data_IF_239937473239
#
_entry.id   IF_239937473239
#
_cell.length_a   1.000
_cell.length_b   1.000
_cell.length_c   1.000
_cell.angle_alpha   90.00
_cell.angle_beta   90.00
_cell.angle_gamma   90.00
#
_symmetry.space_group_name_H-M   'P 1'
#
loop_
_entity.id
_entity.type
_entity.pdbx_description
1 polymer ?
#
# COMPACT_ATOMS: atom_id res chain seq x y z
N UNK A 1 33.23 -9.39 21.59
CA UNK A 1 32.42 -8.71 20.43
C UNK A 1 31.02 -9.60 21.06
N UNK A 2 29.86 -8.41 21.66
CA UNK A 2 28.24 -9.57 21.48
C UNK A 2 27.83 -9.67 20.75
N UNK A 3 27.70 -10.42 20.25
CA UNK A 3 26.44 -10.24 19.01
C UNK A 3 25.42 -9.37 18.91
N UNK A 4 24.96 -9.17 17.89
CA UNK A 4 23.65 -7.92 17.69
C UNK A 4 22.65 -8.78 18.34
N UNK A 5 21.66 -8.03 19.29
CA UNK A 5 20.23 -8.51 19.30
C UNK A 5 19.62 -8.82 18.01
N UNK A 6 19.78 -10.08 17.17
CA UNK A 6 18.98 -10.34 16.04
C UNK A 6 17.20 -10.56 16.07
N UNK A 7 16.59 -10.77 17.93
CA UNK A 7 15.33 -10.67 17.59
C UNK A 7 14.19 -9.96 17.24
N UNK A 8 14.98 -8.42 17.25
CA UNK A 8 13.96 -7.38 15.86
C UNK A 8 13.91 -7.63 15.08
N UNK A 9 14.20 -8.46 14.30
CA UNK A 9 14.40 -9.12 13.01
C UNK A 9 13.91 -10.65 12.89
N UNK A 10 13.61 -10.98 13.77
CA UNK A 10 13.11 -12.62 13.93
C UNK A 10 12.40 -12.64 12.56
N UNK A 11 11.11 -12.13 12.33
CA UNK A 11 10.09 -12.10 11.65
C UNK A 11 10.37 -12.42 10.32
N UNK A 12 11.46 -11.11 10.32
CA UNK A 12 12.23 -11.42 8.25
C UNK A 12 13.16 -12.01 8.57
N UNK A 13 13.70 -12.92 9.02
CA UNK A 13 14.34 -14.21 9.41
C UNK A 13 13.51 -15.19 8.90
N UNK A 14 12.36 -15.01 9.32
CA UNK A 14 11.63 -16.63 9.14
C UNK A 14 11.33 -16.20 7.69
N UNK A 15 10.67 -15.00 7.01
CA UNK A 15 9.94 -14.84 5.76
C UNK A 15 11.45 -14.85 5.14
N UNK A 16 12.46 -14.52 4.86
CA UNK A 16 13.57 -15.04 4.38
C UNK A 16 13.77 -16.64 3.86
N UNK A 17 13.97 -17.21 5.11
CA UNK A 17 13.97 -18.82 4.83
C UNK A 17 12.72 -19.24 4.60
N UNK A 18 11.52 -18.39 4.28
CA UNK A 18 10.50 -19.19 3.77
C UNK A 18 10.76 -18.71 2.15
N UNK A 19 11.22 -16.98 1.54
CA UNK A 19 11.47 -17.53 0.00
C UNK A 19 12.16 -18.25 -0.41
N UNK A 20 13.37 -18.38 0.54
CA UNK A 20 14.63 -18.94 -0.06
C UNK A 20 13.84 -20.76 -0.15
N UNK A 21 13.33 -20.99 0.54
CA UNK A 21 12.54 -22.53 0.03
C UNK A 21 11.83 -22.96 -0.46
N UNK A 22 10.72 -21.47 -0.94
CA UNK A 22 9.98 -21.75 -2.31
C UNK A 22 10.62 -21.21 -3.53
N UNK A 23 12.21 -20.51 -2.95
CA UNK A 23 12.78 -20.81 -4.96
C UNK A 23 13.63 -22.36 -4.93
N UNK A 24 13.99 -22.44 -3.66
CA UNK A 24 14.76 -24.15 -3.94
C UNK A 24 13.86 -25.24 -4.27
N UNK A 25 12.50 -25.15 -3.89
CA UNK A 25 11.59 -26.29 -3.75
C UNK A 25 11.24 -26.28 -5.84
N UNK A 26 10.84 -25.06 -5.89
CA UNK A 26 9.89 -24.53 -7.27
C UNK A 26 10.66 -25.50 -8.30
N UNK A 27 12.11 -25.61 -8.71
CA UNK A 27 12.52 -26.29 -9.93
C UNK A 27 11.91 -27.80 -9.64
N UNK A 28 11.94 -28.44 -8.93
CA UNK A 28 11.48 -29.94 -8.57
C UNK A 28 9.87 -29.86 -8.74
N UNK A 29 8.80 -28.76 -8.46
CA UNK A 29 7.47 -29.10 -8.90
C UNK A 29 6.90 -28.77 -10.59
N UNK A 30 6.48 -29.34 -11.24
CA UNK A 30 6.12 -29.41 -12.78
C UNK A 30 5.10 -28.17 -12.65
N UNK A 31 3.96 -28.82 -12.22
CA UNK A 31 2.59 -28.02 -12.43
C UNK A 31 1.82 -28.03 -11.33
N UNK A 32 1.97 -28.65 -10.05
CA UNK A 32 1.49 -28.44 -8.64
C UNK A 32 2.20 -27.64 -7.80
N UNK A 33 1.68 -26.22 -7.27
CA UNK A 33 2.79 -25.40 -6.86
C UNK A 33 2.03 -25.39 -5.86
N UNK A 34 1.01 -26.50 -4.94
CA UNK A 34 0.77 -26.36 -3.45
C UNK A 34 1.54 -26.18 -2.25
N UNK A 35 2.64 -26.89 -2.70
CA UNK A 35 3.87 -26.81 -1.68
C UNK A 35 4.59 -25.51 -1.86
N UNK A 36 4.58 -24.85 -2.68
CA UNK A 36 5.26 -23.37 -2.48
C UNK A 36 4.29 -22.38 -1.80
N UNK A 37 2.70 -22.68 -2.74
CA UNK A 37 1.95 -21.70 -1.76
C UNK A 37 1.61 -22.04 -0.10
N UNK A 38 1.72 -23.31 -0.06
CA UNK A 38 2.02 -24.29 1.54
C UNK A 38 3.37 -23.41 2.51
N UNK A 39 4.04 -23.63 1.67
CA UNK A 39 5.87 -22.63 2.02
C UNK A 39 5.27 -20.97 2.63
N UNK A 40 4.85 -21.02 1.40
CA UNK A 40 4.80 -18.89 1.72
C UNK A 40 3.98 -18.72 2.91
N UNK A 41 2.48 -18.99 2.60
CA UNK A 41 1.56 -19.15 3.93
C UNK A 41 2.12 -19.51 4.87
N UNK A 42 2.77 -20.54 5.31
CA UNK A 42 3.60 -21.11 6.90
C UNK A 42 4.32 -20.07 7.05
N UNK A 43 5.19 -19.66 6.20
CA UNK A 43 6.39 -18.71 7.07
C UNK A 43 5.85 -17.49 7.19
N UNK A 44 4.60 -16.78 6.43
CA UNK A 44 3.99 -15.47 6.55
C UNK A 44 3.23 -15.76 7.91
N UNK A 45 2.33 -17.05 8.05
CA UNK A 45 1.83 -16.60 9.37
C UNK A 45 2.71 -16.92 10.75
N UNK A 46 4.30 -17.72 10.58
CA UNK A 46 4.67 -18.05 11.27
C UNK A 46 5.38 -16.99 11.95
N UNK A 47 6.16 -16.10 10.71
CA UNK A 47 6.68 -14.30 10.86
C UNK A 47 5.73 -13.47 11.74
N UNK A 48 4.17 -13.25 11.07
CA UNK A 48 3.41 -13.10 11.95
C UNK A 48 3.02 -13.58 13.17
N UNK A 49 3.00 -14.80 13.98
CA UNK A 49 3.01 -15.20 15.04
C UNK A 49 4.05 -14.75 15.64
N UNK A 50 5.23 -14.94 15.29
CA UNK A 50 6.78 -13.96 16.33
C UNK A 50 6.33 -12.42 16.74
N UNK A 51 6.04 -12.15 15.61
CA UNK A 51 6.41 -10.63 15.73
C UNK A 51 4.95 -10.06 17.04
N UNK A 52 3.38 -10.75 16.62
CA UNK A 52 3.25 -10.30 17.80
C UNK A 52 3.15 -11.36 19.18
N UNK A 53 4.12 -12.22 19.44
CA UNK A 53 4.78 -12.72 20.43
C UNK A 53 5.84 -11.61 20.87
N UNK A 54 6.25 -11.36 20.48
CA UNK A 54 7.39 -10.36 20.68
C UNK A 54 6.71 -8.76 20.82
N UNK A 55 5.02 -8.03 20.80
CA UNK A 55 4.63 -6.98 20.58
C UNK A 55 4.99 -6.24 22.16
N UNK A 56 5.19 -6.42 23.21
CA UNK A 56 5.45 -5.75 24.70
C UNK A 56 6.99 -5.41 24.87
N UNK A 57 7.99 -6.63 23.98
CA UNK A 57 9.09 -6.06 24.24
C UNK A 57 9.70 -4.97 24.02
N UNK A 58 9.47 -4.12 22.95
CA UNK A 58 10.04 -3.14 22.99
C UNK A 58 11.80 -3.04 22.39
N UNK A 59 11.96 -4.26 21.21
CA UNK A 59 13.52 -4.90 21.41
C UNK A 59 13.77 -3.59 20.52
N UNK A 60 15.47 -3.39 20.77
CA UNK A 60 16.31 -2.35 19.69
C UNK A 60 17.38 -3.29 19.29
N UNK A 61 17.36 -3.57 18.08
CA UNK A 61 19.05 -4.17 17.46
C UNK A 61 19.16 -3.71 16.84
N UNK A 62 20.87 -4.06 16.32
CA UNK A 62 21.47 -3.59 15.23
C UNK A 62 22.18 -2.03 15.75
N UNK A 63 22.48 -1.77 16.61
CA UNK A 63 22.98 -0.37 17.61
C UNK A 63 22.03 0.64 17.02
N UNK A 64 20.48 0.27 17.53
CA UNK A 64 19.66 1.58 17.47
C UNK A 64 19.00 1.50 15.80
N UNK A 65 19.38 0.28 15.20
CA UNK A 65 19.26 0.73 13.35
C UNK A 65 17.16 0.38 13.30
N UNK A 66 17.03 -0.71 14.20
CA UNK A 66 15.81 -1.40 14.29
C UNK A 66 15.36 -1.37 15.50
N UNK A 67 13.87 -1.38 15.65
CA UNK A 67 12.89 -1.34 16.74
C UNK A 67 12.22 -1.84 16.35
N UNK A 68 11.50 -3.12 17.12
CA UNK A 68 10.46 -3.96 17.32
C UNK A 68 9.65 -3.65 18.65
N UNK A 69 8.54 -2.37 18.06
CA UNK A 69 7.61 -2.12 18.76
C UNK A 69 6.17 -2.13 18.66
N UNK A 70 5.31 -1.94 19.21
CA UNK A 70 4.01 -1.49 18.90
C UNK A 70 3.35 -1.36 17.15
N UNK A 71 3.97 -0.10 17.19
CA UNK A 71 3.85 0.52 15.95
C UNK A 71 4.46 -0.20 14.83
N UNK A 72 5.81 -1.05 14.95
CA UNK A 72 6.15 -1.85 14.09
C UNK A 72 5.47 -2.99 13.79
N UNK A 73 4.96 -4.01 14.71
CA UNK A 73 4.29 -5.06 14.93
C UNK A 73 2.98 -4.92 14.50
N UNK A 74 2.15 -3.58 14.49
CA UNK A 74 1.35 -3.49 14.34
C UNK A 74 1.12 -3.53 12.52
N UNK A 75 2.23 -2.88 11.72
CA UNK A 75 2.00 -2.65 10.12
C UNK A 75 2.48 -4.01 9.72
N UNK A 76 3.81 -5.03 10.65
CA UNK A 76 4.31 -6.38 10.17
C UNK A 76 2.43 -7.30 10.44
N UNK A 77 1.95 -6.94 11.01
CA UNK A 77 0.69 -7.51 10.57
C UNK A 77 -0.13 -7.34 9.51
N UNK A 78 -0.25 -6.21 9.52
CA UNK A 78 -0.75 -5.86 8.20
C UNK A 78 -0.27 -5.98 6.78
N UNK A 79 0.57 -5.87 6.82
CA UNK A 79 1.54 -6.13 5.79
C UNK A 79 1.76 -8.16 5.35
N UNK A 80 1.19 -8.50 6.42
CA UNK A 80 1.04 -10.35 6.54
C UNK A 80 0.13 -10.62 5.96
N UNK A 81 -0.89 -9.80 6.44
CA UNK A 81 -2.49 -10.32 6.16
C UNK A 81 -2.38 -9.31 4.82
N UNK A 82 -2.12 -8.32 3.82
CA UNK A 82 -1.97 -8.17 3.01
C UNK A 82 -1.51 -9.23 1.52
N UNK A 83 -0.02 -9.58 2.33
CA UNK A 83 0.80 -10.96 1.31
C UNK A 83 -0.50 -11.91 1.43
N UNK A 84 -0.68 -12.63 2.43
CA UNK A 84 -1.34 -13.41 2.34
C UNK A 84 -2.83 -13.40 1.58
N UNK A 85 -3.63 -12.72 1.95
CA UNK A 85 -4.94 -12.05 0.85
C UNK A 85 -4.25 -12.43 -0.76
N UNK A 86 -3.26 -11.16 -0.94
CA UNK A 86 -2.68 -11.96 -2.43
C UNK A 86 -1.85 -13.22 -3.00
N UNK A 87 -1.24 -13.73 -2.27
CA UNK A 87 -0.82 -15.15 -2.18
C UNK A 87 -2.32 -16.15 -2.94
N UNK A 88 -3.56 -15.56 -1.62
CA UNK A 88 -4.61 -17.01 -1.58
C UNK A 88 -5.59 -16.64 -2.88
N UNK A 89 -5.25 -15.11 -3.63
CA UNK A 89 -6.21 -14.75 -4.71
C UNK A 89 -5.09 -15.07 -5.96
N UNK A 90 -4.25 -15.90 -5.67
CA UNK A 90 -3.15 -15.92 -7.39
C UNK A 90 -3.22 -17.15 -7.81
N UNK A 91 -3.54 -18.31 -7.06
CA UNK A 91 -2.93 -19.51 -7.60
C UNK A 91 -3.28 -19.36 -9.19
N UNK A 92 -5.27 -19.39 -9.07
CA UNK A 92 -6.55 -19.71 -10.11
C UNK A 92 -6.31 -18.42 -11.24
N UNK A 93 -5.45 -17.33 -10.67
CA UNK A 93 -5.23 -16.34 -11.52
C UNK A 93 -4.16 -16.80 -12.31
N UNK A 94 -3.36 -17.01 -11.88
CA UNK A 94 -1.87 -17.03 -12.61
C UNK A 94 -1.66 -18.82 -13.17
N UNK A 95 -2.84 -19.72 -12.94
CA UNK A 95 -3.30 -20.63 -13.69
C UNK A 95 -3.75 -20.14 -14.79
N UNK A 96 -5.24 -19.74 -14.90
CA UNK A 96 -6.03 -18.73 -16.09
C UNK A 96 -5.11 -18.31 -16.74
N UNK A 97 -3.83 -17.65 -16.57
CA UNK A 97 -2.81 -16.95 -17.25
C UNK A 97 -1.81 -18.11 -17.96
N UNK A 98 -1.95 -18.86 -17.76
CA UNK A 98 -0.80 -19.87 -18.36
C UNK A 98 0.55 -19.79 -17.44
N UNK A 99 0.78 -19.07 -16.81
CA UNK A 99 1.80 -18.79 -15.71
C UNK A 99 1.98 -18.42 -14.31
N UNK A 100 2.15 -19.76 -13.64
CA UNK A 100 2.09 -20.07 -12.49
C UNK A 100 3.36 -20.63 -12.51
N UNK A 101 4.10 -20.02 -11.85
CA UNK A 101 5.65 -19.93 -11.57
C UNK A 101 5.83 -19.66 -9.67
N UNK A 102 6.83 -20.14 -9.05
CA UNK A 102 6.95 -19.94 -7.68
C UNK A 102 7.58 -18.96 -7.31
N UNK A 103 8.70 -18.52 -8.24
CA UNK A 103 9.21 -17.02 -7.98
C UNK A 103 8.43 -16.01 -7.77
N UNK A 104 7.08 -15.72 -8.22
CA UNK A 104 5.55 -14.79 -7.75
C UNK A 104 6.06 -14.85 -6.26
N UNK A 105 5.74 -15.63 -5.93
CA UNK A 105 5.02 -15.87 -4.48
C UNK A 105 6.14 -15.74 -3.91
N UNK A 106 7.70 -16.00 -3.56
CA UNK A 106 9.83 -15.01 -3.45
C UNK A 106 9.45 -14.01 -3.12
N UNK A 107 8.87 -13.13 -4.62
CA UNK A 107 8.59 -12.03 -4.51
C UNK A 107 8.17 -11.11 -4.06
N UNK A 108 6.89 -11.90 -3.50
CA UNK A 108 6.29 -11.19 -2.97
C UNK A 108 6.46 -11.65 -0.88
N UNK A 109 7.05 -12.49 -1.12
CA UNK A 109 7.43 -12.04 0.23
C UNK A 109 9.21 -11.59 0.60
N UNK A 110 10.09 -11.13 -0.65
CA UNK A 110 11.04 -10.44 -0.71
C UNK A 110 10.47 -8.75 -0.67
N UNK A 111 9.35 -8.28 -1.12
CA UNK A 111 8.37 -7.36 -1.02
C UNK A 111 8.15 -7.31 0.50
N UNK A 112 7.68 -8.05 1.13
CA UNK A 112 7.14 -8.04 2.85
C UNK A 112 8.60 -7.77 3.52
N UNK A 113 9.45 -8.48 3.16
CA UNK A 113 10.24 -8.17 4.34
C UNK A 113 10.76 -6.71 3.73
N UNK A 114 11.26 -6.31 2.80
CA UNK A 114 11.52 -4.45 2.62
C UNK A 114 10.38 -3.80 2.91
N UNK A 115 9.11 -4.23 3.52
CA UNK A 115 7.96 -3.60 4.50
C UNK A 115 8.12 -2.77 5.65
N UNK A 116 8.73 -4.68 5.95
CA UNK A 116 8.48 -4.93 7.45
C UNK A 116 9.83 -4.08 7.95
N UNK A 117 10.52 -3.89 7.18
CA UNK A 117 11.85 -3.19 7.36
C UNK A 117 11.94 -1.95 7.73
N UNK A 118 11.40 -1.28 6.75
CA UNK A 118 10.61 -0.15 6.83
C UNK A 118 9.72 0.66 7.80
N UNK A 119 8.84 0.01 8.65
CA UNK A 119 8.03 0.25 9.45
C UNK A 119 9.04 0.02 10.74
N UNK A 120 10.08 -0.88 11.10
CA UNK A 120 10.55 -1.11 12.16
C UNK A 120 11.85 -0.18 12.23
N UNK A 121 12.25 0.10 10.61
CA UNK A 121 13.46 1.22 10.70
C UNK A 121 13.08 2.55 11.70
N UNK A 122 14.85 2.72 12.64
CA UNK A 122 15.16 3.99 13.22
C UNK A 122 16.44 4.60 12.57
N UNK A 123 16.70 4.16 11.35
CA UNK A 123 18.09 4.77 10.83
C UNK A 123 18.07 4.63 9.36
N UNK A 124 18.10 5.51 8.91
CA UNK A 124 17.94 6.42 7.44
C UNK A 124 18.41 5.10 6.58
N UNK A 125 19.47 4.35 6.98
CA UNK A 125 20.56 3.07 5.74
C UNK A 125 19.36 2.04 5.91
N UNK A 126 18.86 1.52 6.97
CA UNK A 126 17.91 0.68 6.96
C UNK A 126 16.63 0.66 6.76
N UNK A 127 15.98 2.02 6.43
CA UNK A 127 15.15 2.48 5.81
C UNK A 127 14.96 2.44 4.61
N UNK A 128 16.58 3.01 3.98
CA UNK A 128 16.52 2.80 2.39
C UNK A 128 16.58 1.52 1.93
N UNK A 129 17.28 0.24 2.81
CA UNK A 129 17.78 -0.88 2.21
C UNK A 129 16.16 -1.53 2.12
N UNK A 130 15.17 -1.47 3.37
CA UNK A 130 13.77 -1.82 3.31
C UNK A 130 12.96 -1.26 1.80
N UNK A 131 13.18 -0.10 1.69
CA UNK A 131 12.51 0.42 0.23
C UNK A 131 13.07 0.09 -0.84
N UNK A 132 13.95 -0.22 -0.75
CA UNK A 132 14.68 -0.63 -2.30
C UNK A 132 14.20 -2.24 -2.68
N UNK A 133 14.41 -2.95 -1.63
CA UNK A 133 13.99 -4.41 -1.78
C UNK A 133 12.32 -4.68 -1.78
N UNK A 134 11.72 -3.61 -1.11
CA UNK A 134 10.40 -3.54 -1.63
C UNK A 134 10.19 -3.06 -3.01
N UNK A 135 11.16 -2.06 -3.68
CA UNK A 135 11.32 -1.46 -4.56
C UNK A 135 10.93 -2.27 -6.16
N UNK A 136 12.48 -3.00 -5.78
CA UNK A 136 12.95 -3.93 -6.95
C UNK A 136 11.93 -5.34 -7.01
N UNK A 137 11.23 -6.04 -6.31
CA UNK A 137 10.87 -7.11 -5.88
C UNK A 137 9.16 -6.55 -6.37
N UNK A 138 8.87 -5.40 -6.26
CA UNK A 138 7.74 -4.80 -6.70
C UNK A 138 7.62 -4.87 -7.75
N UNK A 139 8.75 -4.05 -8.49
CA UNK A 139 8.92 -3.80 -10.03
C UNK A 139 8.47 -5.10 -10.92
N UNK A 140 9.70 -6.54 -10.50
CA UNK A 140 9.53 -7.47 -11.14
C UNK A 140 8.30 -8.12 -10.98
N UNK A 141 7.11 -7.89 -10.04
CA UNK A 141 5.97 -8.58 -9.90
C UNK A 141 5.08 -7.93 -10.99
N UNK A 142 5.12 -6.63 -10.92
CA UNK A 142 4.29 -5.22 -12.18
C UNK A 142 4.74 -6.55 -13.78
N UNK A 143 5.78 -6.81 -14.05
CA UNK A 143 6.69 -6.93 -15.19
C UNK A 143 6.10 -8.86 -15.21
N UNK A 144 5.39 -9.36 -14.26
CA UNK A 144 5.64 -10.64 -14.25
C UNK A 144 5.07 -11.80 -14.89
N UNK A 145 4.44 -11.17 -16.05
CA UNK A 145 3.70 -11.35 -17.87
C UNK A 145 4.70 -11.05 -18.39
N UNK A 146 5.54 -11.57 -18.48
CA UNK A 146 7.00 -10.78 -19.66
C UNK A 146 6.88 -10.84 -20.67
N UNK A 147 5.60 -11.51 -21.64
CA UNK A 147 5.35 -12.14 -23.07
C UNK A 147 3.65 -10.71 -23.03
N UNK A 148 3.28 -10.28 -22.05
CA UNK A 148 2.34 -9.52 -22.16
C UNK A 148 2.60 -7.76 -22.16
N UNK A 149 2.45 -7.20 -22.86
CA UNK A 149 3.10 -5.66 -23.60
C UNK A 149 2.59 -4.40 -22.16
N UNK A 150 1.27 -4.99 -22.01
CA UNK A 150 0.67 -4.01 -20.80
C UNK A 150 1.66 -4.24 -19.21
N UNK A 151 2.02 -5.54 -19.06
CA UNK A 151 2.43 -5.80 -17.90
C UNK A 151 4.19 -5.45 -18.35
N UNK A 152 4.74 -5.28 -19.45
CA UNK A 152 5.91 -4.86 -19.67
C UNK A 152 5.91 -3.33 -19.58
N UNK A 153 5.15 -2.96 -19.93
CA UNK A 153 5.11 -0.77 -20.20
C UNK A 153 4.89 -0.61 -18.62
N UNK A 154 4.24 -1.61 -17.34
CA UNK A 154 3.75 -1.21 -16.39
C UNK A 154 4.92 -1.38 -15.32
N UNK A 155 5.89 -2.12 -15.73
CA UNK A 155 6.97 -2.93 -14.87
C UNK A 155 7.69 -1.22 -15.20
N UNK A 156 7.95 -1.32 -16.39
CA UNK A 156 9.35 0.02 -17.05
C UNK A 156 8.54 1.43 -16.52
N UNK A 157 7.54 1.67 -16.48
CA UNK A 157 7.03 2.79 -16.17
C UNK A 157 7.42 2.91 -14.89
N UNK A 158 7.00 1.94 -14.16
CA UNK A 158 7.53 1.90 -12.45
C UNK A 158 8.89 1.82 -12.08
N UNK A 159 9.66 1.18 -12.49
CA UNK A 159 11.18 1.29 -12.39
C UNK A 159 11.64 2.29 -12.64
N UNK A 160 11.52 3.00 -14.18
CA UNK A 160 11.78 4.15 -14.34
C UNK A 160 11.84 5.37 -13.44
N UNK A 161 10.36 5.73 -13.03
CA UNK A 161 9.57 6.87 -12.38
C UNK A 161 10.18 6.28 -10.65
N UNK A 162 10.25 5.05 -10.21
CA UNK A 162 10.58 4.68 -8.86
C UNK A 162 12.35 4.71 -8.91
N UNK A 163 13.06 4.85 -9.77
CA UNK A 163 14.74 4.82 -9.91
C UNK A 163 14.91 6.61 -9.33
N UNK A 164 13.34 7.51 -10.14
CA UNK A 164 13.92 8.58 -10.09
C UNK A 164 13.47 9.17 -8.50
N UNK A 165 12.06 8.83 -8.27
CA UNK A 165 11.59 8.72 -6.75
C UNK A 165 12.73 8.58 -5.90
N UNK A 166 13.44 7.46 -5.73
CA UNK A 166 14.41 6.76 -4.53
C UNK A 166 15.98 7.46 -4.74
N UNK A 167 16.33 8.23 -6.22
CA UNK A 167 17.22 8.83 -5.71
C UNK A 167 16.73 10.37 -5.17
N UNK A 168 15.69 10.72 -5.21
CA UNK A 168 15.10 12.21 -4.82
C UNK A 168 15.17 11.72 -3.02
N UNK A 169 14.43 10.52 -2.48
CA UNK A 169 14.59 9.61 -1.22
C UNK A 169 16.35 10.12 -0.70
N UNK A 170 17.38 9.86 -1.14
CA UNK A 170 18.22 9.09 -1.48
C UNK A 170 19.63 10.46 -1.18
N UNK A 171 18.93 11.18 -1.90
CA UNK A 171 19.88 12.82 -1.72
C UNK A 171 19.08 13.82 -0.80
N UNK A 172 17.99 13.71 -0.74
CA UNK A 172 17.13 13.79 0.83
C UNK A 172 18.51 13.77 1.87
N UNK A 173 18.34 12.16 2.38
CA UNK A 173 19.30 11.82 2.96
C UNK A 173 20.65 11.64 3.58
N UNK A 174 21.11 12.12 2.21
CA UNK A 174 22.16 12.67 2.46
C UNK A 174 22.93 13.84 2.61
N UNK A 175 21.96 14.99 2.23
CA UNK A 175 21.91 16.30 2.87
C UNK A 175 21.96 16.42 4.72
N UNK A 176 20.65 15.78 4.47
CA UNK A 176 20.45 14.92 6.71
C UNK A 176 21.30 14.84 6.84
N UNK A 177 22.56 13.96 6.11
CA UNK A 177 23.30 13.25 6.92
C UNK A 177 24.66 13.99 7.01
N UNK A 178 24.70 15.03 5.77
CA UNK A 178 25.63 16.08 5.69
C UNK A 178 25.67 17.24 7.35
N UNK A 179 24.50 17.64 7.38
CA UNK A 179 23.56 18.42 8.15
C UNK A 179 24.35 18.20 9.93
N UNK A 180 23.72 16.77 10.08
CA UNK A 180 23.99 16.20 11.41
C UNK A 180 24.82 15.10 11.51
N UNK A 181 25.71 14.43 11.21
CA UNK A 181 26.44 13.56 10.87
C UNK A 181 26.75 12.34 11.22
N UNK A 182 24.89 11.68 11.61
CA UNK A 182 24.30 10.82 11.94
C UNK A 182 23.49 10.08 10.91
N UNK A 183 22.76 9.13 10.49
CA UNK A 183 21.75 8.44 9.64
C UNK A 183 20.58 7.75 11.08
N UNK A 184 20.96 8.16 12.31
CA UNK A 184 19.95 7.64 13.27
C UNK A 184 18.95 8.92 13.87
N UNK A 185 17.45 8.45 13.47
CA UNK A 185 16.37 9.25 13.25
C UNK A 185 16.36 10.19 14.60
N UNK A 186 16.91 9.57 15.84
CA UNK A 186 16.92 10.87 16.90
C UNK A 186 18.49 11.45 16.72
N UNK A 187 18.84 11.01 16.90
CA UNK A 187 20.67 11.77 16.66
C UNK A 187 20.30 12.93 15.68
N UNK A 188 20.13 12.91 14.44
CA UNK A 188 19.85 13.57 13.45
C UNK A 188 18.44 14.35 14.34
N UNK A 189 17.44 14.25 14.36
CA UNK A 189 16.13 15.17 14.67
C UNK A 189 16.83 16.48 16.06
N UNK A 190 17.69 15.53 16.58
CA UNK A 190 18.45 16.73 17.63
C UNK A 190 19.74 17.54 17.54
N UNK A 191 20.37 16.53 16.23
CA UNK A 191 20.86 17.47 15.78
C UNK A 191 20.23 18.67 14.60
N UNK A 192 19.36 18.26 14.37
CA UNK A 192 18.63 19.24 13.37
C UNK A 192 17.70 20.24 13.83
N UNK A 193 17.57 20.15 15.36
CA UNK A 193 16.84 21.11 16.36
C UNK A 193 18.27 22.17 16.97
N UNK A 194 19.47 21.38 17.27
CA UNK A 194 20.43 22.46 17.40
C UNK A 194 21.26 23.07 16.16
N UNK A 195 20.94 22.92 14.86
CA UNK A 195 21.71 23.49 13.48
C UNK A 195 20.61 25.04 13.67
N UNK A 196 21.66 25.77 12.91
CA UNK A 196 21.05 27.03 12.55
C UNK A 196 20.55 26.82 10.98
N UNK A 197 20.80 25.84 10.11
CA UNK A 197 20.42 25.91 8.60
C UNK A 197 18.84 25.97 8.53
N UNK A 198 18.57 26.67 8.70
CA UNK A 198 16.72 26.06 8.31
C UNK A 198 16.17 25.90 6.51
N UNK A 199 17.59 26.58 5.86
CA UNK A 199 17.35 26.49 4.09
C UNK A 199 17.55 24.84 3.68
N UNK A 200 18.44 24.84 4.13
CA UNK A 200 19.05 23.36 3.65
C UNK A 200 18.37 22.23 4.67
N UNK A 201 17.85 22.09 5.94
CA UNK A 201 16.58 21.55 6.19
C UNK A 201 15.40 21.55 5.50
N UNK A 202 14.65 22.44 5.32
CA UNK A 202 13.69 22.77 4.06
C UNK A 202 13.70 22.09 3.08
N UNK A 203 14.95 22.26 2.24
CA UNK A 203 15.39 21.26 0.97
C UNK A 203 15.62 19.60 1.05
N UNK A 204 15.92 19.45 2.42
CA UNK A 204 16.26 18.28 2.29
C UNK A 204 14.86 17.39 2.66
N UNK A 205 14.19 18.05 3.22
CA UNK A 205 12.48 17.63 3.63
C UNK A 205 12.10 17.46 2.51
N UNK A 206 12.19 18.30 1.45
CA UNK A 206 10.97 18.56 0.07
C UNK A 206 11.80 17.63 -0.79
N UNK A 207 13.08 17.24 -0.85
CA UNK A 207 13.66 15.93 -1.47
C UNK A 207 12.87 14.53 -1.24
N UNK A 208 12.84 14.48 0.44
CA UNK A 208 11.96 13.23 1.23
C UNK A 208 10.64 13.19 0.93
N UNK A 209 9.72 14.32 1.12
CA UNK A 209 8.49 14.48 0.54
C UNK A 209 8.31 13.97 -1.28
N UNK A 210 8.87 14.08 -1.76
CA UNK A 210 9.57 13.83 -3.34
C UNK A 210 9.69 12.85 -3.67
N UNK A 211 10.28 11.77 -2.73
CA UNK A 211 10.81 10.90 -3.02
C UNK A 211 9.39 10.07 -2.24
N UNK A 212 9.07 10.23 -1.37
CA UNK A 212 8.56 8.83 -0.25
C UNK A 212 7.05 9.32 -0.98
N UNK A 213 6.55 10.33 -1.19
CA UNK A 213 5.48 10.91 -2.51
C UNK A 213 5.13 9.95 -3.40
N UNK A 214 6.07 9.60 -4.07
CA UNK A 214 5.91 8.58 -5.10
C UNK A 214 5.40 7.32 -4.66
N UNK A 215 6.08 7.05 -3.43
CA UNK A 215 5.44 5.37 -2.94
C UNK A 215 4.41 5.49 -2.85
N UNK A 216 3.63 6.34 -2.13
CA UNK A 216 2.66 6.26 -1.52
C UNK A 216 1.05 7.21 -2.46
N UNK A 217 1.49 7.16 -3.78
CA UNK A 217 1.36 7.97 -4.90
C UNK A 217 0.67 9.47 -4.84
N UNK A 218 1.40 10.28 -3.94
CA UNK A 218 1.10 11.78 -3.86
C UNK A 218 0.95 12.50 -5.14
N UNK A 219 0.04 13.54 -5.68
CA UNK A 219 0.29 14.20 -6.89
C UNK A 219 1.34 15.49 -6.35
N UNK A 220 2.15 15.57 -7.05
CA UNK A 220 2.62 15.34 -8.77
C UNK A 220 3.06 14.08 -9.05
N UNK A 221 3.51 13.52 -7.98
CA UNK A 221 4.35 12.23 -8.12
C UNK A 221 3.32 10.82 -8.76
N UNK A 222 2.10 10.85 -8.43
CA UNK A 222 1.29 9.63 -8.52
C UNK A 222 1.21 9.15 -10.24
N UNK A 223 1.80 9.52 -11.39
CA UNK A 223 1.43 9.22 -12.31
C UNK A 223 1.97 7.55 -13.03
N UNK A 224 2.26 6.92 -12.42
CA UNK A 224 2.51 5.44 -12.52
C UNK A 224 1.16 4.90 -12.13
N UNK A 225 0.78 5.19 -11.17
CA UNK A 225 -0.50 4.03 -10.07
C UNK A 225 -1.69 3.52 -11.44
N UNK A 226 -1.95 4.77 -11.95
CA UNK A 226 -2.99 4.28 -12.72
C UNK A 226 -2.78 2.88 -13.93
N UNK A 227 -1.19 3.52 -14.37
CA UNK A 227 -0.84 2.50 -15.68
C UNK A 227 -0.30 1.05 -14.71
N UNK A 228 0.15 1.15 -13.95
CA UNK A 228 0.98 -0.16 -13.19
C UNK A 228 -0.47 -0.79 -12.74
N UNK A 229 -1.48 -0.04 -12.06
CA UNK A 229 -2.62 -0.86 -11.58
C UNK A 229 -3.18 -1.58 -12.81
N UNK A 230 -3.45 -1.28 -14.06
CA UNK A 230 -3.91 -1.60 -14.78
C UNK A 230 -3.21 -3.12 -15.84
N UNK A 231 -1.81 -2.50 -15.59
CA UNK A 231 -1.15 -3.65 -16.21
C UNK A 231 -0.36 -5.08 -15.49
N UNK A 232 -0.15 -4.74 -14.66
CA UNK A 232 0.30 -5.87 -13.59
C UNK A 232 -0.47 -6.92 -13.54
N UNK A 233 -0.07 -8.23 -12.77
CA UNK A 233 -1.32 -9.04 -12.57
C UNK A 233 -2.35 -8.54 -11.32
N UNK A 234 -3.57 -8.77 -11.31
CA UNK A 234 -4.90 -8.04 -10.82
C UNK A 234 -4.62 -8.38 -9.35
N UNK A 235 -3.92 -9.68 -8.73
CA UNK A 235 -3.22 -9.99 -7.58
C UNK A 235 -2.58 -8.98 -7.09
N UNK A 236 -1.65 -8.54 -7.57
CA UNK A 236 -0.23 -7.92 -7.65
C UNK A 236 -0.95 -5.93 -7.38
N UNK A 237 -1.36 -5.71 -8.25
CA UNK A 237 -2.77 -4.70 -8.23
C UNK A 237 -3.36 -4.25 -7.24
N UNK A 238 -3.87 -5.59 -6.59
CA UNK A 238 -3.96 -5.74 -5.16
C UNK A 238 -3.32 -5.47 -3.85
N UNK A 239 -2.32 -5.97 -4.03
CA UNK A 239 -1.18 -6.20 -2.87
C UNK A 239 -0.47 -4.51 -2.80
N UNK A 240 -0.13 -3.65 -4.24
CA UNK A 240 0.63 -2.44 -4.55
C UNK A 240 -0.23 -1.65 -4.00
N UNK A 241 -1.79 -1.65 -3.90
CA UNK A 241 -2.93 -0.45 -3.32
C UNK A 241 -2.57 -0.74 -2.13
N UNK A 242 -2.19 -1.24 -1.18
CA UNK A 242 -2.14 -1.30 -0.11
C UNK A 242 -1.14 -1.69 0.44
N UNK A 243 -0.38 -2.41 0.60
CA UNK A 243 0.84 -3.12 1.30
C UNK A 243 2.07 -2.12 1.03
N UNK A 244 2.65 -1.69 0.11
CA UNK A 244 3.82 -0.79 -0.06
C UNK A 244 3.36 0.47 0.29
N UNK A 245 1.95 1.24 0.25
CA UNK A 245 1.52 2.34 0.44
C UNK A 245 1.28 2.36 1.83
N UNK A 246 1.18 1.82 2.76
CA UNK A 246 1.19 1.32 4.13
C UNK A 246 2.55 1.75 4.90
N UNK A 247 3.47 0.57 4.01
CA UNK A 247 4.70 0.89 4.60
C UNK A 247 5.64 2.08 3.96
N UNK A 248 5.04 2.72 3.31
CA UNK A 248 5.11 4.19 2.54
C UNK A 248 4.77 4.99 4.27
N UNK A 249 3.31 4.83 4.13
CA UNK A 249 3.09 5.84 5.26
C UNK A 249 3.49 5.53 6.86
N UNK A 250 4.00 4.45 7.00
CA UNK A 250 5.00 4.27 8.37
C UNK A 250 6.12 4.59 7.80
N UNK A 251 6.59 4.93 6.84
CA UNK A 251 8.30 5.30 7.23
C UNK A 251 8.10 6.89 7.08
N UNK A 252 7.31 7.73 6.63
CA UNK A 252 6.34 8.65 6.42
C UNK A 252 6.61 9.69 7.69
N UNK A 253 5.39 8.84 8.69
CA UNK A 253 4.82 9.23 9.85
C UNK A 253 6.38 9.04 10.80
N UNK A 254 7.29 7.82 10.84
CA UNK A 254 8.01 7.62 11.55
C UNK A 254 9.03 8.63 11.55
N UNK A 255 9.27 9.22 10.15
CA UNK A 255 10.75 9.97 9.67
C UNK A 255 10.28 11.48 10.35
N UNK A 256 8.51 12.28 10.13
CA UNK A 256 8.39 13.77 10.34
C UNK A 256 7.93 13.55 11.60
N UNK A 257 7.59 12.44 12.27
CA UNK A 257 7.47 12.72 13.72
C UNK A 257 8.62 12.97 14.53
N UNK A 258 9.69 12.26 13.87
CA UNK A 258 11.36 12.10 14.79
C UNK A 258 12.59 13.38 14.12
N UNK A 259 12.59 13.03 12.83
CA UNK A 259 13.92 13.41 12.15
C UNK A 259 13.29 15.03 12.13
N UNK A 260 12.39 15.03 11.21
CA UNK A 260 11.81 16.64 10.77
C UNK A 260 10.71 17.10 11.90
N UNK A 261 10.48 17.06 13.20
CA UNK A 261 9.92 17.51 13.89
C UNK A 261 10.23 19.18 13.99
N UNK A 262 11.36 19.62 14.23
CA UNK A 262 11.49 20.70 14.10
C UNK A 262 11.71 21.93 12.91
N UNK A 263 10.66 21.32 11.99
CA UNK A 263 10.37 21.84 10.70
C UNK A 263 8.89 21.60 10.50
N UNK A 264 8.42 21.17 11.53
CA UNK A 264 6.69 20.54 11.75
C UNK A 264 5.52 21.44 10.92
N UNK A 265 5.87 23.05 11.12
CA UNK A 265 4.92 24.13 10.92
C UNK A 265 5.32 23.99 8.81
N UNK A 266 6.22 23.83 8.73
CA UNK A 266 6.99 24.04 7.10
C UNK A 266 5.87 22.97 6.25
N UNK A 267 6.67 21.59 6.71
CA UNK A 267 6.00 20.49 6.01
C UNK A 267 4.43 20.32 6.25
N UNK A 268 4.06 20.43 7.38
CA UNK A 268 2.63 21.00 7.24
C UNK A 268 1.48 21.24 6.44
N UNK A 269 2.49 22.34 6.14
CA UNK A 269 1.77 22.94 5.23
C UNK A 269 2.16 22.42 3.43
N UNK A 270 3.07 21.88 3.18
CA UNK A 270 3.50 21.17 2.17
C UNK A 270 1.93 19.90 1.97
N UNK A 271 2.08 19.36 3.24
CA UNK A 271 1.16 18.30 3.12
C UNK A 271 -0.29 18.81 3.20
N UNK A 272 -0.46 19.99 3.43
CA UNK A 272 -1.95 20.59 3.15
C UNK A 272 -2.29 20.70 1.84
N UNK A 273 -1.04 21.36 0.93
CA UNK A 273 -1.45 21.37 -0.02
C UNK A 273 -1.34 20.38 -1.29
N UNK A 274 -0.48 19.62 -0.60
CA UNK A 274 -0.61 17.99 -1.66
C UNK A 274 -1.70 17.01 -1.32
N UNK A 275 -2.33 17.23 0.19
CA UNK A 275 -3.48 16.42 0.09
C UNK A 275 -5.06 17.21 -0.72
N UNK A 276 -5.33 18.41 -0.97
CA UNK A 276 -5.71 19.45 -1.59
C UNK A 276 -5.75 18.94 -2.81
N UNK A 277 -4.23 18.70 -3.64
CA UNK A 277 -3.89 18.45 -4.92
C UNK A 277 -4.74 17.07 -5.35
N UNK A 278 -4.00 15.90 -4.08
CA UNK A 278 -4.01 14.45 -4.48
C UNK A 278 -5.58 14.03 -3.83
N UNK A 279 -6.23 14.99 -3.59
CA UNK A 279 -7.67 14.35 -3.50
C UNK A 279 -8.31 15.18 -4.46
N UNK A 280 -8.12 16.31 -5.14
CA UNK A 280 -9.09 16.71 -6.46
C UNK A 280 -8.53 16.16 -7.55
N UNK A 281 -7.23 15.79 -7.60
CA UNK A 281 -6.78 14.68 -9.21
C UNK A 281 -7.51 13.28 -8.89
N UNK A 282 -7.04 13.17 -7.75
CA UNK A 282 -7.58 11.37 -7.63
C UNK A 282 -9.07 11.24 -8.01
N UNK A 283 -9.79 12.04 -7.13
CA UNK A 283 -11.42 11.86 -7.31
C UNK A 283 -11.58 12.33 -9.09
N UNK A 284 -11.52 13.96 -9.22
CA UNK A 284 -11.63 14.12 -10.38
C UNK A 284 -10.93 13.08 -11.96
N UNK A 285 -10.28 12.25 -11.70
CA UNK A 285 -9.46 11.38 -12.91
C UNK A 285 -10.27 10.26 -12.80
N UNK A 286 -10.96 9.40 -10.99
CA UNK A 286 -11.65 8.43 -11.32
C UNK A 286 -12.83 8.39 -11.60
N UNK A 287 -13.68 9.82 -11.93
CA UNK A 287 -14.91 9.93 -12.83
C UNK A 287 -14.83 9.97 -14.16
N UNK A 288 -13.99 10.13 -14.61
CA UNK A 288 -13.94 9.57 -16.05
C UNK A 288 -13.53 8.42 -16.48
N UNK A 289 -12.51 7.83 -15.50
CA UNK A 289 -12.50 6.20 -15.91
C UNK A 289 -13.52 4.97 -16.19
N UNK A 290 -13.18 4.13 -17.28
CA UNK A 290 -14.13 3.51 -17.26
C UNK A 290 -13.45 1.78 -17.10
N UNK A 291 -12.21 2.17 -17.06
CA UNK A 291 -11.70 0.60 -16.36
C UNK A 291 -11.73 0.87 -14.90
N UNK A 292 -11.99 -0.61 -14.51
CA UNK A 292 -12.26 -0.53 -12.97
C UNK A 292 -10.78 -0.26 -12.16
N UNK A 293 -9.46 -1.36 -12.69
CA UNK A 293 -8.55 -1.20 -12.12
C UNK A 293 -8.07 -0.05 -12.44
N UNK A 294 -8.24 1.29 -13.40
CA UNK A 294 -7.84 2.45 -12.97
C UNK A 294 -8.61 3.11 -12.14
N UNK A 295 -9.73 2.75 -12.21
CA UNK A 295 -10.63 3.55 -11.51
C UNK A 295 -10.64 3.58 -9.83
N UNK A 296 -9.63 2.06 -9.75
CA UNK A 296 -9.54 1.83 -8.21
C UNK A 296 -8.13 2.51 -7.64
N UNK A 297 -7.45 2.49 -9.26
CA UNK A 297 -6.45 3.24 -8.86
C UNK A 297 -6.02 4.69 -8.31
N UNK A 298 -7.28 5.58 -9.27
CA UNK A 298 -7.09 6.66 -8.57
C UNK A 298 -8.03 7.33 -7.29
N UNK A 299 -8.90 6.20 -7.44
CA UNK A 299 -9.62 6.22 -5.94
C UNK A 299 -8.46 6.18 -4.81
N UNK A 300 -7.66 5.30 -5.11
CA UNK A 300 -6.58 4.77 -4.08
C UNK A 300 -5.67 6.61 -3.81
N UNK A 301 -5.35 6.88 -5.21
CA UNK A 301 -4.51 8.37 -4.85
C UNK A 301 -5.67 9.63 -4.06
N UNK A 302 -7.12 9.50 -4.25
CA UNK A 302 -8.25 10.10 -3.42
C UNK A 302 -8.17 9.82 -1.85
N UNK A 303 -7.67 8.67 -1.97
CA UNK A 303 -7.75 7.93 -0.50
C UNK A 303 -6.20 8.66 0.24
N UNK A 304 -5.37 8.64 -0.38
CA UNK A 304 -3.59 9.05 0.16
C UNK A 304 -3.86 10.41 0.65
N UNK A 305 -4.78 10.95 -0.56
CA UNK A 305 -5.02 12.45 0.16
C UNK A 305 -5.67 12.97 1.39
N UNK A 306 -6.87 11.91 1.65
CA UNK A 306 -7.25 11.95 2.94
C UNK A 306 -6.39 11.82 3.88
N UNK A 307 -5.14 11.16 3.71
CA UNK A 307 -4.01 10.38 4.71
C UNK A 307 -3.11 11.64 4.91
N UNK A 308 -2.35 12.22 3.75
CA UNK A 308 -1.69 13.08 3.85
C UNK A 308 -2.77 14.63 4.54
N UNK A 309 -3.83 14.74 4.57
CA UNK A 309 -4.51 15.50 5.76
C UNK A 309 -4.09 15.78 6.89
N UNK A 310 -4.37 14.33 7.43
CA UNK A 310 -3.95 13.62 8.79
C UNK A 310 -2.74 13.83 9.32
N UNK A 311 -2.00 13.65 8.49
CA UNK A 311 -0.45 13.59 8.22
C UNK A 311 0.01 15.14 8.29
N UNK A 312 -1.05 16.20 7.54
CA UNK A 312 -1.00 17.86 8.10
C UNK A 312 -0.78 17.76 9.42
N UNK A 313 -2.09 17.32 10.11
CA UNK A 313 -2.68 17.36 11.29
C UNK A 313 -1.44 17.22 12.65
N UNK A 314 -0.90 16.18 12.39
CA UNK A 314 0.72 15.03 13.00
C UNK A 314 1.30 16.92 13.48
N UNK A 315 1.59 17.40 12.21
CA UNK A 315 2.61 18.52 12.26
C UNK A 315 2.06 19.87 13.28
N UNK A 316 0.85 19.75 13.68
CA UNK A 316 -0.07 21.06 13.96
C UNK A 316 -0.61 20.34 15.23
N UNK A 317 0.32 19.99 16.68
CA UNK A 317 -0.06 19.56 17.75
C UNK A 317 -1.16 18.42 17.99
N UNK A 318 -1.60 18.04 17.38
CA UNK A 318 -2.52 16.31 17.07
C UNK A 318 -2.14 15.07 17.19
N UNK A 319 -0.87 15.30 17.09
CA UNK A 319 0.25 14.06 16.87
C UNK A 319 -0.59 12.69 17.77
N UNK A 320 -1.08 12.38 18.33
CA UNK A 320 -1.66 10.86 18.87
C UNK A 320 -2.93 10.96 18.03
N UNK A 321 -3.50 11.95 18.10
CA UNK A 321 -4.83 11.85 17.60
C UNK A 321 -4.61 11.50 15.82
N UNK A 322 -3.74 12.07 14.90
CA UNK A 322 -3.82 12.03 13.68
C UNK A 322 -3.04 10.44 13.79
N UNK A 323 -1.62 9.80 14.39
CA UNK A 323 -1.11 8.95 14.31
C UNK A 323 -1.62 7.80 14.39
N UNK A 324 -3.03 7.38 15.34
CA UNK A 324 -4.07 6.36 15.84
C UNK A 324 -4.81 6.41 14.27
N UNK A 325 -5.24 7.25 14.02
CA UNK A 325 -5.93 8.13 12.66
C UNK A 325 -5.84 7.24 11.28
N UNK A 326 -4.53 7.30 11.17
CA UNK A 326 -3.57 6.97 10.06
C UNK A 326 -3.36 5.56 10.31
N UNK A 327 -3.09 4.83 11.63
CA UNK A 327 -3.09 3.00 11.53
C UNK A 327 -4.14 2.74 11.27
N UNK A 328 -5.31 3.63 12.31
CA UNK A 328 -6.88 3.02 11.71
C UNK A 328 -7.41 3.11 10.26
N UNK A 329 -7.23 4.12 9.81
CA UNK A 329 -7.66 4.35 8.41
C UNK A 329 -6.90 3.15 7.14
N UNK A 330 -5.52 2.91 7.34
CA UNK A 330 -4.61 2.15 6.60
C UNK A 330 -5.10 0.84 6.94
N UNK A 331 -5.61 0.33 8.33
CA UNK A 331 -6.42 -1.34 8.15
C UNK A 331 -7.38 -1.17 7.65
N UNK A 332 -8.54 -0.14 7.88
CA UNK A 332 -9.86 -0.32 7.12
C UNK A 332 -9.59 -0.29 5.82
N UNK A 333 -8.74 0.44 4.98
CA UNK A 333 -8.45 0.63 3.63
C UNK A 333 -8.04 -0.39 3.50
N UNK A 334 -7.11 -1.21 3.83
CA UNK A 334 -6.79 -2.80 3.35
C UNK A 334 -7.63 -3.61 3.31
N UNK A 335 -8.53 -3.82 4.27
CA UNK A 335 -10.28 -4.73 3.94
C UNK A 335 -10.57 -4.37 2.33
N UNK A 336 -10.85 -3.12 2.81
CA UNK A 336 -11.60 -2.64 1.75
C UNK A 336 -11.15 -2.86 0.15
N UNK A 337 -9.66 -1.98 0.36
CA UNK A 337 -9.36 -2.09 -1.35
C UNK A 337 -8.64 -3.71 -1.72
N UNK A 338 -8.60 -4.37 -0.81
CA UNK A 338 -7.65 -6.22 -0.99
C UNK A 338 -9.54 -6.90 -1.19
N UNK A 339 -10.57 -6.50 -0.75
CA UNK A 339 -11.65 -7.13 -1.17
C UNK A 339 -12.72 -6.37 -1.92
N UNK A 340 -11.86 -5.55 -2.98
CA UNK A 340 -12.60 -4.92 -3.91
C UNK A 340 -11.96 -5.51 -5.46
N UNK A 341 -10.61 -5.82 -4.89
CA UNK A 341 -9.99 -6.49 -5.98
C UNK A 341 -9.82 -8.13 -6.28
N UNK A 342 -10.27 -8.62 -4.97
CA UNK A 342 -10.32 -9.54 -4.75
C UNK A 342 -11.69 -10.50 -5.68
N UNK A 343 -13.12 -9.44 -5.74
CA UNK A 343 -13.75 -9.45 -6.50
C UNK A 343 -13.51 -9.81 -8.43
N UNK A 344 -12.56 -8.72 -8.21
CA UNK A 344 -12.13 -8.77 -9.95
C UNK A 344 -10.96 -9.61 -10.06
N UNK A 345 -10.40 -10.07 -9.14
CA UNK A 345 -9.69 -11.27 -9.54
C UNK A 345 -10.69 -12.28 -9.87
N UNK A 346 -11.57 -12.54 -8.88
CA UNK A 346 -12.74 -14.40 -9.12
C UNK A 346 -13.24 -13.70 -10.49
N UNK A 347 -13.64 -12.76 -10.96
CA UNK A 347 -14.54 -12.74 -12.08
C UNK A 347 -13.23 -12.66 -13.41
N UNK A 348 -12.37 -12.50 -12.89
CA UNK A 348 -11.26 -12.70 -14.53
C UNK A 348 -10.91 -14.04 -14.07
N UNK A 349 -11.06 -14.67 -13.09
CA UNK A 349 -10.99 -16.34 -13.02
C UNK A 349 -12.16 -17.02 -13.74
N UNK A 350 -13.01 -16.41 -13.38
CA UNK A 350 -14.25 -17.30 -14.15
C UNK A 350 -14.11 -16.71 -15.76
N UNK A 351 -13.84 -15.83 -16.48
CA UNK A 351 -13.35 -15.57 -17.50
C UNK A 351 -11.98 -14.99 -17.79
N UNK A 352 -11.52 -16.10 -18.53
CA UNK A 352 -9.97 -15.81 -18.55
C UNK A 352 -9.96 -14.98 -19.80
N UNK A 353 -10.85 -15.00 -20.77
CA UNK A 353 -10.34 -14.67 -22.16
C UNK A 353 -11.26 -13.50 -22.87
N UNK A 354 -12.50 -13.20 -21.49
CA UNK A 354 -13.61 -12.39 -22.34
C UNK A 354 -14.00 -11.27 -20.79
N UNK A 355 -13.06 -11.12 -19.92
CA UNK A 355 -12.96 -10.54 -19.18
C UNK A 355 -12.20 -9.09 -19.43
N UNK A 356 -12.60 -7.99 -19.42
CA UNK A 356 -11.57 -7.11 -19.87
C UNK A 356 -11.43 -5.62 -18.91
N UNK A 357 -12.01 -5.89 -17.63
CA UNK A 357 -11.86 -4.59 -16.56
C UNK A 357 -13.16 -3.34 -17.00
N UNK A 358 -13.76 -3.14 -18.14
CA UNK A 358 -14.95 -2.11 -18.23
C UNK A 358 -15.77 -2.23 -17.85
N UNK A 359 -16.43 -1.18 -17.57
CA UNK A 359 -17.52 -0.82 -16.61
C UNK A 359 -18.65 -1.61 -17.04
N UNK A 360 -18.41 -1.96 -18.24
CA UNK A 360 -19.54 -2.86 -19.08
C UNK A 360 -19.76 -4.49 -19.12
N UNK A 361 -18.22 -4.56 -18.32
CA UNK A 361 -18.23 -5.95 -17.57
C UNK A 361 -18.55 -6.37 -16.91
N UNK A 362 -19.29 -5.31 -15.90
CA UNK A 362 -20.87 -5.40 -14.70
C UNK A 362 -21.59 -5.35 -14.98
N UNK A 363 -22.25 -5.16 -16.39
CA UNK A 363 -23.82 -5.00 -16.47
C UNK A 363 -24.63 -6.39 -16.38
N UNK A 364 -25.25 -6.35 -15.19
CA UNK A 364 -26.03 -7.64 -15.16
C UNK A 364 -25.42 -8.53 -13.81
N UNK A 365 -24.16 -7.86 -12.89
CA UNK A 365 -23.42 -9.09 -12.17
C UNK A 365 -24.81 -9.48 -11.39
N UNK A 366 -25.48 -8.52 -10.77
CA UNK A 366 -26.35 -8.84 -9.45
C UNK A 366 -27.39 -9.75 -10.16
N UNK A 367 -27.60 -10.09 -11.44
CA UNK A 367 -28.56 -11.54 -11.54
C UNK A 367 -27.59 -12.95 -12.12
N UNK A 368 -26.45 -12.24 -12.40
CA UNK A 368 -25.25 -13.94 -12.53
C UNK A 368 -24.76 -13.70 -11.53
N UNK A 369 -24.00 -13.31 -10.86
CA UNK A 369 -23.33 -13.71 -9.39
C UNK A 369 -23.64 -12.50 -8.16
N UNK A 370 -25.25 -13.19 -7.76
CA UNK A 370 -25.57 -12.42 -6.51
C UNK A 370 -24.62 -11.79 -5.32
N UNK A 371 -23.44 -13.21 -5.26
CA UNK A 371 -22.98 -12.92 -3.79
C UNK A 371 -21.66 -11.98 -4.38
N UNK A 372 -20.88 -12.07 -5.37
CA UNK A 372 -19.90 -11.57 -6.13
C UNK A 372 -20.50 -9.68 -6.05
N UNK A 373 -21.39 -9.38 -6.89
CA UNK A 373 -21.96 -8.35 -6.86
C UNK A 373 -22.54 -7.46 -5.61
N UNK A 374 -23.28 -8.38 -4.24
CA UNK A 374 -23.52 -8.07 -2.98
C UNK A 374 -21.97 -7.29 -2.03
N UNK A 375 -20.99 -8.32 -2.46
CA UNK A 375 -19.63 -8.20 -1.63
C UNK A 375 -19.26 -6.69 -2.33
N UNK A 376 -18.94 -6.61 -3.65
CA UNK A 376 -18.51 -5.60 -4.29
C UNK A 376 -19.31 -4.35 -3.81
N UNK A 377 -20.82 -4.51 -3.86
CA UNK A 377 -21.20 -3.07 -3.56
C UNK A 377 -20.79 -2.67 -2.07
N UNK A 378 -20.78 -3.66 -1.44
CA UNK A 378 -20.01 -3.70 0.46
C UNK A 378 -19.12 -2.83 0.68
N UNK A 379 -17.90 -3.43 -0.33
CA UNK A 379 -16.60 -2.68 -0.64
C UNK A 379 -16.32 -1.28 -1.44
N UNK A 380 -17.09 -1.27 -2.07
CA UNK A 380 -17.66 0.00 -2.83
C UNK A 380 -18.58 1.04 -1.95
N UNK A 381 -19.15 0.82 -1.04
CA UNK A 381 -19.88 1.67 -0.12
C UNK A 381 -19.02 1.94 0.76
N UNK A 382 -17.90 1.12 1.44
CA UNK A 382 -17.08 1.12 2.55
C UNK A 382 -16.20 2.17 2.03
N UNK A 383 -15.16 2.22 0.99
CA UNK A 383 -14.68 3.05 0.41
C UNK A 383 -15.24 4.34 -0.11
N UNK A 384 -16.19 4.48 -0.38
CA UNK A 384 -17.56 5.81 -0.15
C UNK A 384 -17.10 6.19 0.96
N UNK A 385 -17.59 5.99 2.11
CA UNK A 385 -17.46 5.95 3.22
C UNK A 385 -18.83 6.37 4.15
N UNK A 386 -19.99 5.39 3.18
CA UNK A 386 -21.43 5.02 4.19
C UNK A 386 -21.81 4.69 5.59
N UNK A 387 -21.91 5.40 6.28
CA UNK A 387 -22.03 5.22 7.37
C UNK A 387 -22.91 4.01 8.17
N UNK A 388 -22.26 3.03 8.92
CA UNK A 388 -22.22 1.55 9.28
C UNK A 388 -21.23 0.56 8.53
N UNK A 389 -19.82 1.73 7.68
CA UNK A 389 -18.57 0.79 6.97
C UNK A 389 -17.82 1.27 8.01
N UNK A 390 -16.75 0.16 7.82
CA UNK A 390 -14.85 0.52 8.37
C UNK A 390 -14.52 1.84 7.35
N UNK A 391 -14.69 2.56 6.07
CA UNK A 391 -14.32 3.15 5.50
C UNK A 391 -15.01 4.57 6.26
N UNK A 392 -16.31 4.44 6.71
CA UNK A 392 -16.72 5.82 7.16
C UNK A 392 -16.28 5.99 8.98
N UNK A 393 -16.01 4.77 9.17
CA UNK A 393 -15.29 5.68 10.72
C UNK A 393 -13.94 5.20 10.72
N UNK A 394 -13.12 4.76 9.93
CA UNK A 394 -11.99 5.42 9.41
C UNK A 394 -11.82 6.95 8.85
N UNK A 395 -12.72 7.53 8.23
CA UNK A 395 -12.60 8.88 7.50
C UNK A 395 -12.89 9.74 8.97
N UNK A 396 -13.96 9.41 9.26
CA UNK A 396 -14.61 10.02 10.69
C UNK A 396 -12.98 10.70 12.09
N UNK A 397 -12.26 9.28 12.06
CA UNK A 397 -11.08 9.66 12.70
C UNK A 397 -10.32 10.47 11.88
N UNK A 398 -9.84 10.39 10.87
CA UNK A 398 -8.93 10.96 10.01
C UNK A 398 -9.70 12.51 10.07
N UNK A 399 -10.79 12.86 9.33
CA UNK A 399 -11.37 14.30 9.68
C UNK A 399 -11.50 15.08 11.23
N UNK A 400 -11.37 13.92 11.96
CA UNK A 400 -11.93 14.54 13.41
C UNK A 400 -10.49 15.10 14.24
N UNK A 401 -9.55 14.15 13.92
CA UNK A 401 -7.64 14.53 13.77
C UNK A 401 -7.52 15.78 12.93
N UNK A 402 -8.18 15.99 12.21
CA UNK A 402 -7.73 17.39 11.24
C UNK A 402 -8.36 18.04 11.86
N UNK A 403 -9.59 18.67 12.57
CA UNK A 403 -10.46 19.37 13.15
C UNK A 403 -9.78 19.64 14.63
N UNK A 404 -9.26 18.80 15.36
CA UNK A 404 -8.12 18.85 16.19
C UNK A 404 -7.47 19.58 16.45
N UNK A 405 -6.36 19.47 15.11
CA UNK A 405 -5.35 20.46 14.66
C UNK A 405 -5.93 22.07 13.95
N UNK A 406 -7.34 22.61 14.00
CA UNK A 406 -7.46 23.42 13.78
C UNK A 406 -7.75 23.79 12.35
N UNK A 407 -7.64 22.71 11.71
CA UNK A 407 -7.66 22.72 10.39
C UNK A 407 -9.19 22.10 9.76
N UNK A 408 -10.08 23.20 10.62
CA UNK A 408 -11.92 22.37 9.87
C UNK A 408 -12.10 22.84 8.59
N UNK A 409 -11.78 23.55 7.62
CA UNK A 409 -11.39 23.95 6.77
C UNK A 409 -11.24 22.88 5.48
N UNK A 410 -10.03 22.41 6.16
CA UNK A 410 -9.24 20.88 5.76
C UNK A 410 -9.97 20.07 5.74
N UNK A 411 -10.80 19.33 6.66
CA UNK A 411 -11.54 18.27 6.89
C UNK A 411 -13.12 18.78 6.26
N UNK A 412 -13.60 19.72 5.74
CA UNK A 412 -14.49 20.42 5.32
C UNK A 412 -14.09 19.87 3.57
N UNK A 413 -13.16 20.27 3.30
CA UNK A 413 -12.64 20.36 1.82
C UNK A 413 -13.00 18.60 1.58
N UNK A 414 -12.06 17.97 2.31
CA UNK A 414 -12.11 16.02 2.74
C UNK A 414 -13.42 15.88 2.73
N UNK A 415 -14.37 15.88 3.22
CA UNK A 415 -15.62 15.50 3.19
C UNK A 415 -16.03 15.64 1.92
N UNK A 416 -16.09 16.86 1.14
CA UNK A 416 -16.64 17.30 -0.14
C UNK A 416 -16.09 16.59 -1.05
N UNK A 417 -14.77 15.77 -1.13
CA UNK A 417 -14.25 15.41 -1.77
C UNK A 417 -14.58 13.58 -2.17
N UNK A 418 -15.19 13.19 -0.38
CA UNK A 418 -15.48 11.92 -0.18
C UNK A 418 -16.63 11.64 -0.66
N UNK A 419 -17.68 13.26 -0.68
CA UNK A 419 -18.98 13.10 -1.49
C UNK A 419 -18.75 12.98 -2.64
N UNK A 420 -18.22 13.33 -3.51
CA UNK A 420 -17.20 13.30 -5.09
C UNK A 420 -16.91 11.85 -5.11
N UNK A 421 -16.45 11.23 -4.61
CA UNK A 421 -16.07 10.09 -4.67
C UNK A 421 -17.55 9.07 -4.66
N UNK A 422 -18.31 9.35 -4.04
CA UNK A 422 -19.49 8.41 -4.48
C UNK A 422 -19.77 8.36 -5.64
N UNK A 423 -19.62 9.35 -6.87
CA UNK A 423 -19.96 9.39 -7.75
C UNK A 423 -20.45 7.56 -8.60
N UNK A 424 -18.44 7.91 -8.96
CA UNK A 424 -18.22 6.69 -9.33
C UNK A 424 -18.18 5.77 -9.09
N UNK A 425 -18.62 5.15 -7.57
CA UNK A 425 -18.41 3.45 -6.75
C UNK A 425 -20.12 3.21 -7.18
N UNK A 426 -20.91 4.48 -7.06
CA UNK A 426 -22.44 4.34 -7.39
C UNK A 426 -22.34 4.10 -8.40
N UNK A 427 -22.04 4.59 -9.67
CA UNK A 427 -22.38 4.55 -10.79
C UNK A 427 -21.58 2.53 -11.20
N UNK A 428 -20.84 2.16 -10.67
CA UNK A 428 -20.69 0.72 -10.99
C UNK A 428 -21.86 -0.08 -9.94
N UNK A 429 -22.48 0.23 -8.79
CA UNK A 429 -23.14 -0.23 -8.17
C UNK A 429 -24.42 0.12 -9.16
N UNK A 430 -25.20 0.53 -10.07
CA UNK A 430 -26.06 1.01 -11.34
C UNK A 430 -25.65 -0.22 -12.31
N UNK A 431 -24.22 -0.08 -12.61
CA UNK A 431 -24.42 -1.03 -13.64
C UNK A 431 -24.84 -2.67 -13.59
N UNK A 432 -24.06 -3.27 -11.97
CA UNK A 432 -24.13 -4.39 -11.88
C UNK A 432 -25.67 -4.49 -12.03
N UNK A 433 -26.20 -3.85 -11.39
CA UNK A 433 -27.73 -4.00 -10.27
C UNK A 433 -29.41 -3.42 -11.76
N UNK A 434 -28.89 -2.34 -12.53
CA UNK A 434 -30.23 -1.85 -13.41
C UNK A 434 -29.24 -1.75 -14.70
N UNK A 435 -28.51 -2.47 -15.02
CA UNK A 435 -28.11 -2.29 -16.56
C UNK A 435 -27.91 -3.61 -17.05
N UNK A 436 -28.47 -4.16 -18.11
CA UNK A 436 -28.83 -5.35 -19.02
C UNK A 436 -27.49 -5.74 -19.52
N UNK A 437 -26.87 -7.12 -19.21
CA UNK A 437 -25.42 -7.50 -19.96
C UNK A 437 -25.80 -6.64 -21.18
N UNK A 438 -24.81 -6.59 -21.57
CA UNK A 438 -24.22 -6.16 -23.09
C UNK A 438 -23.75 -7.82 -23.92
N UNK A 439 -22.90 -8.79 -23.22
CA UNK A 439 -22.68 -9.78 -23.65
C UNK A 439 -23.08 -10.91 -22.62
N UNK A 440 -23.89 -12.12 -24.07
CA UNK A 440 -24.20 -13.23 -23.21
C UNK A 440 -22.78 -13.57 -22.78
N UNK A 441 -22.05 -14.01 -21.38
CA UNK A 441 -21.50 -14.72 -20.78
C UNK A 441 -21.66 -16.33 -20.48
N UNK A 442 -20.75 -17.26 -20.44
CA UNK A 442 -21.35 -18.35 -20.44
C UNK A 442 -21.38 -18.42 -18.78
N UNK A 443 -22.69 -19.26 -18.65
CA UNK A 443 -23.01 -19.45 -16.74
C UNK A 443 -21.52 -20.00 -16.21
N UNK A 444 -21.75 -19.25 -14.69
CA UNK A 444 -20.77 -19.39 -13.45
C UNK A 444 -20.25 -21.09 -13.70
N UNK A 445 -19.33 -21.48 -14.02
CA UNK A 445 -18.90 -22.82 -13.06
C UNK A 445 -19.51 -22.99 -11.61
N UNK A 446 -19.87 -24.13 -11.11
CA UNK A 446 -20.87 -23.70 -9.69
C UNK A 446 -19.21 -23.65 -8.87
N UNK A 447 -19.36 -23.47 -8.08
CA UNK A 447 -18.20 -23.51 -7.03
C UNK A 447 -17.84 -24.23 -6.43
N UNK A 448 -17.34 -25.61 -6.59
CA UNK A 448 -16.82 -26.86 -6.55
C UNK A 448 -15.42 -26.97 -5.88
N UNK A 449 -15.24 -26.73 -5.26
CA UNK A 449 -14.02 -26.94 -4.15
C UNK A 449 -13.29 -25.64 -3.72
N UNK A 450 -13.63 -24.75 -2.53
CA UNK A 450 -13.13 -23.93 -1.53
C UNK A 450 -13.13 -24.59 -0.29
N UNK A 451 -12.66 -25.82 -0.15
CA UNK A 451 -11.66 -26.47 1.01
C UNK A 451 -10.63 -26.64 0.57
#
# INVERSE_FOLDING_TARGET
MEWPDITPILPEIILAGAALLVLLVEPFLKRDKTAVIAIALTGLLASGVVALALFSDNRVGFAGMIVLNEYAVFFKVLFALAAAMAIMMSPRYLEASGRHLGEYYALLLFALIGMNVMAAARDFIAFYVGLELMAVSSYLLAGFFRYNLRSNEAALKYFFTGVFASTFTLFGISLVYGLSGSTNYLAVGQALMAGESTTAVAFATALVIAGLGFKVSVVPFHMWTPDVYQGAPTPVAAFFSVGPKAAGFAGIVAIFATVFAVSAPTWSMIFIVLAILTMFVGNSMAIVQTNMKRMLAFSSIAHVGYLLAALAALGRGAEAAAGSAILLYLAAYTFMNLGAFAILTYLKTQQPQGFDYSLKAFAGLGRRSPWAAALFTLFLFSLTGIPGTAGFIGKFYLFSAVVQADLVWLAVVGVLFSAVSAYYYLRLVVYMYFREPEVEFASPRPIEGVL
#
